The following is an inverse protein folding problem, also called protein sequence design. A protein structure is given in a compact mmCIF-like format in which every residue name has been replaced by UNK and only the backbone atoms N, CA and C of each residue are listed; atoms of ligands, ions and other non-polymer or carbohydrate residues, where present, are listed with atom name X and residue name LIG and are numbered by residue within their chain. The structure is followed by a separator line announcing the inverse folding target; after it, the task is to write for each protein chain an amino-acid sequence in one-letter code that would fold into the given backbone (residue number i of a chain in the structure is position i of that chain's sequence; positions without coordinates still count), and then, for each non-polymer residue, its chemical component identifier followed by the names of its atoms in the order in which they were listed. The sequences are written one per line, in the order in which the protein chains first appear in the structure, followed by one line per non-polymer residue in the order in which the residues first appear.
data_IF_203328568350
#
_entry.id   IF_203328568350
#
_cell.length_a   1.000
_cell.length_b   1.000
_cell.length_c   1.000
_cell.angle_alpha   90.00
_cell.angle_beta   90.00
_cell.angle_gamma   90.00
#
_symmetry.space_group_name_H-M   'P 1'
#
loop_
_entity.id
_entity.type
_entity.pdbx_description
1 polymer ?
#
# COMPACT_ATOMS: atom_id res chain seq x y z
N UNK A 1 47.83 31.41 -52.58
CA UNK A 1 46.83 30.55 -52.36
C UNK A 1 47.39 29.12 -50.87
N UNK A 2 47.27 29.68 -49.86
CA UNK A 2 48.01 29.17 -48.83
C UNK A 2 46.56 28.36 -48.09
N UNK A 3 46.78 26.83 -47.47
CA UNK A 3 45.29 26.38 -47.20
C UNK A 3 45.38 26.46 -45.72
N UNK A 4 44.47 26.98 -45.04
CA UNK A 4 44.42 26.76 -43.44
C UNK A 4 44.01 25.67 -43.15
N UNK A 5 44.91 25.13 -42.27
CA UNK A 5 44.22 23.90 -41.25
C UNK A 5 43.66 24.38 -40.34
N UNK A 6 42.38 23.39 -40.30
CA UNK A 6 41.58 23.88 -38.97
C UNK A 6 41.85 22.73 -38.18
N UNK A 7 42.11 23.21 -36.97
CA UNK A 7 42.60 22.35 -35.70
C UNK A 7 41.10 21.99 -34.99
N UNK A 8 40.76 20.85 -35.14
CA UNK A 8 39.59 20.53 -34.36
C UNK A 8 39.54 20.60 -33.18
N UNK A 9 39.77 21.44 -32.13
CA UNK A 9 39.99 20.58 -30.40
C UNK A 9 38.61 19.66 -30.42
N UNK A 10 38.74 19.04 -29.54
CA UNK A 10 37.90 17.33 -29.12
C UNK A 10 37.72 18.21 -27.94
N UNK A 11 37.15 18.78 -27.23
CA UNK A 11 36.87 18.87 -25.70
C UNK A 11 35.70 17.54 -25.36
N UNK A 12 36.29 16.75 -25.00
CA UNK A 12 36.16 15.83 -23.82
C UNK A 12 34.98 16.34 -22.72
N UNK A 13 33.69 16.44 -23.11
CA UNK A 13 33.00 16.40 -22.06
C UNK A 13 33.21 15.41 -20.86
N UNK A 14 33.83 15.37 -19.67
CA UNK A 14 33.29 14.38 -19.23
C UNK A 14 32.50 14.55 -18.16
N UNK A 15 31.23 13.48 -17.89
CA UNK A 15 30.56 13.71 -17.20
C UNK A 15 30.68 13.06 -16.24
N UNK A 16 30.91 13.96 -15.02
CA UNK A 16 30.89 13.27 -13.93
C UNK A 16 29.48 13.12 -13.13
N UNK A 17 29.15 12.20 -13.60
CA UNK A 17 28.30 11.44 -13.14
C UNK A 17 28.51 11.19 -11.34
N UNK A 18 27.73 11.72 -10.84
CA UNK A 18 27.48 11.94 -9.24
C UNK A 18 27.21 10.59 -8.74
N UNK A 19 28.00 9.80 -8.17
CA UNK A 19 27.59 8.81 -7.81
C UNK A 19 26.37 9.06 -6.63
N UNK A 20 25.62 7.82 -7.49
CA UNK A 20 23.92 8.24 -6.13
C UNK A 20 24.38 7.38 -5.25
N UNK A 21 24.39 8.32 -4.20
CA UNK A 21 24.87 7.69 -3.39
C UNK A 21 23.81 6.95 -2.32
N UNK A 22 24.50 5.57 -1.93
CA UNK A 22 23.45 4.10 -1.69
C UNK A 22 23.21 4.38 -0.83
N UNK A 23 23.14 5.75 0.19
CA UNK A 23 22.39 5.51 1.74
C UNK A 23 21.36 7.15 1.35
N UNK A 24 20.31 6.90 2.33
CA UNK A 24 19.40 8.21 2.64
C UNK A 24 18.89 8.22 3.86
N UNK A 25 18.58 9.18 3.89
CA UNK A 25 17.80 9.39 5.32
C UNK A 25 16.04 9.41 5.20
N UNK A 26 15.97 8.48 5.70
CA UNK A 26 14.25 8.20 5.86
C UNK A 26 13.73 8.92 7.09
N UNK A 27 14.10 9.17 8.31
CA UNK A 27 13.58 10.44 9.12
C UNK A 27 14.91 10.70 10.03
N UNK A 28 14.73 11.41 11.11
CA UNK A 28 15.99 12.27 10.95
C UNK A 28 16.12 11.28 11.96
N UNK A 29 18.08 10.79 11.80
CA UNK A 29 18.91 10.06 12.56
C UNK A 29 18.70 8.45 12.12
N UNK A 30 17.67 8.13 11.27
CA UNK A 30 17.64 6.78 10.70
C UNK A 30 18.13 7.10 8.98
N UNK A 31 18.53 6.16 8.32
CA UNK A 31 19.35 6.13 7.24
C UNK A 31 19.00 4.43 6.88
N UNK A 32 18.69 3.98 5.48
CA UNK A 32 18.39 3.47 4.70
C UNK A 32 19.93 3.07 3.31
N UNK A 33 20.38 1.85 3.56
CA UNK A 33 21.29 1.62 2.45
C UNK A 33 20.90 0.42 1.78
N UNK A 34 21.12 1.28 0.48
CA UNK A 34 20.33 0.07 -0.69
C UNK A 34 21.49 -0.98 -1.23
N UNK A 35 21.52 -2.08 -0.92
CA UNK A 35 22.43 -3.42 -1.24
C UNK A 35 22.26 -4.26 -2.28
N UNK A 36 23.01 -4.79 -3.17
CA UNK A 36 23.12 -5.62 -3.89
C UNK A 36 23.45 -6.66 -3.13
N UNK A 37 22.19 -7.84 -3.06
CA UNK A 37 22.69 -9.14 -2.14
C UNK A 37 22.83 -10.22 -3.12
N UNK A 38 23.97 -10.70 -2.89
CA UNK A 38 23.82 -11.87 -3.54
C UNK A 38 25.77 -12.78 -2.66
N UNK A 39 25.88 -13.57 -2.24
CA UNK A 39 27.73 -13.67 -1.76
C UNK A 39 28.74 -13.42 -1.69
N UNK A 40 28.82 -12.96 -3.25
CA UNK A 40 30.55 -12.22 -3.66
C UNK A 40 29.98 -10.15 -3.55
N UNK A 41 28.85 -10.26 -3.01
CA UNK A 41 28.83 -8.42 -3.24
C UNK A 41 29.72 -7.73 -2.74
N UNK A 42 30.46 -6.47 -2.85
CA UNK A 42 30.97 -5.78 -2.38
C UNK A 42 30.29 -4.94 -1.03
N UNK A 43 29.23 -5.20 -1.00
CA UNK A 43 28.44 -4.14 -0.15
C UNK A 43 28.75 -2.86 -0.50
N UNK A 44 28.58 -1.54 0.74
CA UNK A 44 28.81 -0.82 0.44
C UNK A 44 29.46 0.50 1.05
N UNK A 45 30.45 1.34 1.21
CA UNK A 45 31.22 1.78 2.06
C UNK A 45 30.21 3.29 2.55
N UNK A 46 30.04 3.36 3.38
CA UNK A 46 29.43 4.16 4.03
C UNK A 46 30.27 5.25 5.24
N UNK A 47 29.88 6.38 5.43
CA UNK A 47 30.16 7.73 6.13
C UNK A 47 29.40 8.24 7.26
N UNK A 48 29.63 7.54 8.43
CA UNK A 48 28.90 8.22 9.76
C UNK A 48 29.82 9.36 10.07
N UNK A 49 28.25 10.81 10.41
CA UNK A 49 28.87 11.96 10.69
C UNK A 49 28.59 12.35 12.28
N UNK A 50 29.19 12.21 13.55
CA UNK A 50 28.16 12.80 14.14
C UNK A 50 28.14 14.25 14.30
N UNK A 51 27.00 14.15 14.91
CA UNK A 51 25.62 15.55 15.20
C UNK A 51 26.51 16.40 16.33
N UNK A 52 27.71 16.44 16.10
CA UNK A 52 28.25 17.12 17.15
C UNK A 52 28.93 18.79 16.70
N UNK A 53 29.38 20.08 17.66
CA UNK A 53 30.20 21.08 16.84
C UNK A 53 31.33 20.11 17.52
N UNK A 54 31.60 19.42 18.20
CA UNK A 54 33.13 19.11 18.81
C UNK A 54 33.95 17.89 17.78
N UNK A 55 35.32 18.61 17.75
CA UNK A 55 35.87 17.74 16.29
C UNK A 55 36.86 16.32 17.44
N UNK A 56 37.69 17.06 18.17
CA UNK A 56 38.39 15.52 19.18
C UNK A 56 37.60 14.68 19.99
N UNK A 57 38.62 13.56 20.07
CA UNK A 57 38.37 12.89 21.03
C UNK A 57 36.93 11.88 21.14
N UNK A 58 36.21 11.76 20.05
CA UNK A 58 35.37 10.80 19.46
C UNK A 58 35.46 10.19 19.41
N UNK A 59 34.50 8.93 19.77
CA UNK A 59 34.65 7.36 19.46
C UNK A 59 33.63 6.59 19.15
N UNK A 60 33.00 5.55 18.79
CA UNK A 60 32.70 4.95 18.01
C UNK A 60 31.96 3.84 18.35
N UNK A 61 30.94 3.03 18.51
CA UNK A 61 30.12 2.26 19.07
C UNK A 61 28.99 1.29 18.29
N UNK A 62 28.69 -0.02 18.21
CA UNK A 62 27.43 -0.27 17.58
C UNK A 62 26.66 -1.20 18.55
N UNK A 63 25.06 -1.01 18.56
CA UNK A 63 24.74 -1.99 18.91
C UNK A 63 24.76 -3.83 18.75
N UNK A 64 25.45 -4.07 17.14
CA UNK A 64 25.69 -5.25 16.71
C UNK A 64 26.99 -5.95 17.52
N UNK A 65 27.86 -5.08 17.83
CA UNK A 65 29.35 -4.93 18.31
C UNK A 65 30.09 -4.63 19.88
N UNK A 66 30.67 -5.16 21.23
CA UNK A 66 30.74 -4.63 22.18
C UNK A 66 32.37 -3.57 21.75
N UNK A 67 32.94 -3.92 20.58
CA UNK A 67 34.13 -3.23 20.64
C UNK A 67 33.91 -1.43 20.06
N UNK A 68 35.17 -0.84 20.20
CA UNK A 68 34.73 0.44 19.83
C UNK A 68 35.30 0.54 18.38
N UNK A 69 34.14 0.49 17.44
CA UNK A 69 34.46 0.44 15.84
C UNK A 69 35.51 1.47 15.00
N UNK A 70 35.74 2.50 16.05
CA UNK A 70 36.51 4.15 15.01
C UNK A 70 36.76 5.17 15.41
N UNK A 71 37.53 5.98 15.49
CA UNK A 71 37.80 7.24 16.30
C UNK A 71 38.04 8.50 15.29
N UNK A 72 37.09 9.84 16.00
CA UNK A 72 37.37 11.19 14.90
C UNK A 72 35.14 11.44 14.91
N UNK A 73 35.28 12.49 14.01
CA UNK A 73 34.06 13.73 13.57
C UNK A 73 33.35 12.16 13.05
N UNK A 74 33.97 11.59 12.05
CA UNK A 74 33.01 10.63 11.27
C UNK A 74 33.81 9.22 11.05
N UNK A 75 32.84 8.36 11.06
CA UNK A 75 33.24 6.65 10.93
C UNK A 75 32.84 6.53 9.71
N UNK A 76 33.69 5.78 8.85
CA UNK A 76 33.38 5.12 7.30
C UNK A 76 33.86 3.46 7.78
N UNK A 77 32.41 2.74 7.27
CA UNK A 77 32.31 1.25 7.97
C UNK A 77 31.82 0.75 6.27
N UNK A 78 32.07 -0.49 6.06
CA UNK A 78 31.44 -1.28 5.14
C UNK A 78 30.41 -1.89 5.38
N UNK A 79 29.42 -1.79 4.68
CA UNK A 79 28.17 -2.18 4.90
C UNK A 79 27.46 -3.40 3.96
N UNK A 80 27.39 -4.81 4.27
CA UNK A 80 26.99 -5.91 3.33
C UNK A 80 26.26 -6.60 3.98
N UNK A 81 25.88 -7.14 5.04
CA UNK A 81 24.97 -7.48 6.13
C UNK A 81 24.48 -7.23 7.53
N UNK A 82 23.65 -7.63 7.71
CA UNK A 82 22.89 -7.65 8.88
C UNK A 82 23.09 -7.42 10.43
N UNK A 83 24.40 -7.28 10.10
CA UNK A 83 25.58 -7.50 11.49
C UNK A 83 26.42 -6.18 11.20
N UNK A 84 26.25 -5.54 10.01
CA UNK A 84 26.82 -3.91 9.91
C UNK A 84 25.66 -3.12 9.72
N UNK A 85 24.28 -3.52 10.16
CA UNK A 85 23.31 -2.46 10.53
C UNK A 85 22.96 -2.11 11.93
N UNK A 86 21.57 -1.38 12.07
CA UNK A 86 22.03 -1.28 13.73
C UNK A 86 22.57 0.10 14.11
N UNK A 87 22.36 0.48 15.26
CA UNK A 87 22.31 1.76 15.48
C UNK A 87 23.84 2.02 16.39
N UNK A 88 23.71 2.83 15.35
CA UNK A 88 25.74 3.30 15.68
C UNK A 88 25.43 4.91 16.60
N UNK A 89 26.47 4.79 17.38
CA UNK A 89 26.47 6.02 18.67
C UNK A 89 28.10 6.48 18.93
N UNK A 90 28.03 7.77 18.22
CA UNK A 90 29.35 8.35 18.81
C UNK A 90 28.92 9.20 20.17
N UNK A 91 30.25 9.19 21.09
CA UNK A 91 30.53 8.82 22.31
C UNK A 91 31.88 10.27 22.70
N UNK A 92 31.86 11.04 23.32
CA UNK A 92 32.79 11.59 23.99
C UNK A 92 32.72 11.87 25.75
N UNK A 93 34.22 11.02 26.41
CA UNK A 93 34.52 11.46 27.17
C UNK A 93 33.61 10.37 28.39
N UNK A 94 32.83 9.46 27.45
CA UNK A 94 31.70 8.48 28.27
C UNK A 94 30.36 8.80 27.92
N UNK A 95 30.57 10.18 27.52
CA UNK A 95 28.83 10.59 26.93
C UNK A 95 28.47 10.67 25.75
N UNK A 96 27.11 10.23 25.55
CA UNK A 96 27.11 9.87 23.98
C UNK A 96 26.45 11.61 23.66
N UNK A 97 27.20 11.41 22.42
CA UNK A 97 26.70 12.96 21.51
C UNK A 97 25.80 12.69 20.73
N UNK A 98 25.01 11.54 19.63
CA UNK A 98 24.97 11.17 18.47
C UNK A 98 24.71 9.75 17.96
N UNK A 99 23.22 9.48 17.82
CA UNK A 99 22.51 8.10 17.09
C UNK A 99 22.34 8.12 15.78
N UNK A 100 23.11 7.02 15.29
CA UNK A 100 22.29 7.14 13.81
C UNK A 100 21.86 5.95 13.71
N UNK A 101 20.67 5.19 12.82
CA UNK A 101 20.03 3.79 12.87
C UNK A 101 20.28 3.81 11.15
N UNK A 102 20.70 2.49 11.16
CA UNK A 102 21.07 1.89 9.99
C UNK A 102 19.79 0.79 9.78
N UNK A 103 19.24 1.26 8.45
CA UNK A 103 18.65 -0.05 7.94
C UNK A 103 18.97 -0.80 6.75
N UNK A 104 18.83 -2.08 5.71
CA UNK A 104 19.15 -2.25 4.66
C UNK A 104 17.66 -2.82 3.70
N UNK A 105 17.93 -2.23 3.00
CA UNK A 105 17.02 -2.47 1.74
C UNK A 105 17.48 -3.05 0.75
N UNK A 106 17.47 -4.47 0.60
CA UNK A 106 17.91 -5.49 -0.40
C UNK A 106 17.67 -5.66 -1.72
N UNK A 107 18.62 -5.73 -2.22
CA UNK A 107 18.52 -5.73 -3.83
C UNK A 107 18.92 -7.32 -3.91
N UNK A 108 18.25 -8.45 -5.18
CA UNK A 108 18.54 -9.48 -5.24
C UNK A 108 18.15 -9.41 -6.73
N UNK A 109 18.96 -9.90 -7.18
CA UNK A 109 18.51 -9.68 -9.03
C UNK A 109 18.01 -8.85 -9.57
N UNK A 110 18.68 -7.89 -8.97
CA UNK A 110 18.09 -6.65 -9.45
C UNK A 110 16.59 -6.12 -9.34
N UNK A 111 16.28 -6.87 -8.18
CA UNK A 111 14.63 -7.07 -7.86
C UNK A 111 14.79 -6.50 -6.05
N UNK A 112 14.13 -5.59 -5.57
CA UNK A 112 13.99 -5.20 -4.42
C UNK A 112 13.25 -6.46 -3.30
N UNK A 113 13.48 -6.17 -2.52
CA UNK A 113 13.50 -7.42 -1.42
C UNK A 113 11.38 -7.50 -1.12
N UNK A 114 10.66 -8.08 -0.55
CA UNK A 114 9.36 -8.43 -0.79
C UNK A 114 8.61 -8.88 0.69
N UNK A 115 9.68 -9.50 1.58
CA UNK A 115 10.13 -10.37 2.46
C UNK A 115 9.25 -10.14 3.33
N UNK A 116 9.04 -9.08 3.67
CA UNK A 116 7.67 -8.10 4.87
C UNK A 116 6.01 -8.90 4.81
N UNK A 117 6.02 -8.01 3.44
CA UNK A 117 4.54 -8.69 2.66
C UNK A 117 4.11 -9.73 2.51
N UNK A 118 3.08 -10.18 2.37
CA UNK A 118 2.81 -11.19 1.52
C UNK A 118 1.95 -10.79 -0.16
N UNK A 119 2.73 -10.94 -0.83
CA UNK A 119 1.49 -11.11 -2.10
C UNK A 119 0.60 -11.75 -2.38
N UNK A 120 -0.65 -10.61 -2.40
CA UNK A 120 -2.09 -11.41 -2.63
C UNK A 120 -2.71 -11.81 -3.87
N UNK A 121 -1.53 -12.38 -4.83
CA UNK A 121 -2.01 -12.87 -6.55
C UNK A 121 -3.07 -12.01 -6.99
N UNK A 122 -2.71 -11.03 -6.97
CA UNK A 122 -3.70 -10.17 -8.40
C UNK A 122 -2.84 -11.24 -9.81
N UNK A 123 -4.03 -11.48 -11.10
CA UNK A 123 -3.85 -12.39 -12.15
C UNK A 123 -2.92 -11.43 -12.82
N UNK A 124 -2.34 -10.54 -12.81
CA UNK A 124 -1.65 -9.90 -13.89
C UNK A 124 0.33 -9.19 -13.04
N UNK A 125 -0.09 -9.14 -11.84
CA UNK A 125 1.41 -8.06 -11.17
C UNK A 125 1.08 -9.03 -9.57
N UNK A 126 1.98 -8.55 -9.00
CA UNK A 126 2.21 -8.79 -7.38
C UNK A 126 1.60 -7.88 -6.94
N UNK A 127 0.56 -7.63 -5.64
CA UNK A 127 -0.63 -7.04 -5.29
C UNK A 127 0.20 -6.89 -3.72
N UNK A 128 0.69 -6.68 -3.25
CA UNK A 128 0.72 -6.33 -1.66
C UNK A 128 -0.51 -5.66 -1.25
N UNK A 129 -0.79 -4.86 -1.69
CA UNK A 129 -1.70 -3.68 -1.58
C UNK A 129 -3.04 -3.30 -1.71
N UNK A 130 -4.02 -3.71 -1.41
CA UNK A 130 -5.28 -3.76 -1.46
C UNK A 130 -5.80 -2.42 -0.87
N UNK A 131 -6.81 -1.70 -1.97
CA UNK A 131 -7.46 -0.95 -1.80
C UNK A 131 -8.93 -0.64 -2.27
N UNK A 132 -9.78 0.13 -1.39
CA UNK A 132 -11.30 -0.02 -2.02
C UNK A 132 -11.31 1.11 -1.31
N UNK A 133 -12.64 1.71 -1.88
CA UNK A 133 -13.61 2.93 -1.63
C UNK A 133 -14.64 2.72 -1.54
N UNK A 134 -15.60 3.05 -0.82
CA UNK A 134 -17.46 3.04 -0.37
C UNK A 134 -18.13 3.59 -1.63
N UNK A 135 -17.41 4.73 -1.87
CA UNK A 135 -17.95 5.82 -2.49
C UNK A 135 -17.09 6.92 -2.98
N UNK A 136 -17.56 8.04 -3.92
CA UNK A 136 -16.68 9.34 -4.61
C UNK A 136 -16.17 10.18 -3.83
N UNK A 137 -16.17 10.14 -1.71
CA UNK A 137 -15.60 10.88 -1.04
C UNK A 137 -14.73 11.44 -1.06
N UNK A 138 -13.96 10.50 -1.69
CA UNK A 138 -12.31 10.31 -1.71
C UNK A 138 -11.67 9.51 -0.56
N UNK A 139 -12.51 8.94 0.31
CA UNK A 139 -12.39 8.19 1.12
C UNK A 139 -11.90 6.94 1.22
N UNK A 140 -11.17 6.62 1.36
CA UNK A 140 -10.37 4.86 0.97
C UNK A 140 -9.74 4.17 2.21
N UNK A 141 -9.69 2.94 1.76
CA UNK A 141 -9.07 2.46 2.53
C UNK A 141 -8.19 1.31 2.55
N UNK A 142 -7.14 1.25 2.57
CA UNK A 142 -5.98 0.32 1.69
C UNK A 142 -5.62 -0.89 3.17
N UNK A 143 -5.46 -2.17 2.90
CA UNK A 143 -4.66 -3.45 3.48
C UNK A 143 -3.70 -3.94 3.27
N UNK A 144 -3.10 -4.43 3.93
CA UNK A 144 -2.15 -5.70 3.21
C UNK A 144 -1.94 -6.80 4.32
N UNK A 145 -1.08 -7.64 4.04
CA UNK A 145 -1.18 -9.19 5.15
C UNK A 145 0.33 -9.27 5.27
N UNK A 146 1.00 -9.88 6.36
CA UNK A 146 1.96 -10.33 7.16
C UNK A 146 1.99 -11.47 8.25
N UNK A 147 3.16 -12.55 7.59
CA UNK A 147 3.24 -13.38 8.74
C UNK A 147 3.98 -12.54 10.40
N UNK A 148 4.34 -11.50 9.75
CA UNK A 148 5.49 -11.45 11.10
C UNK A 148 4.68 -10.51 12.29
N UNK A 149 5.01 -10.95 13.23
CA UNK A 149 4.55 -10.92 14.60
C UNK A 149 4.64 -10.36 15.52
N UNK A 150 6.58 -9.74 15.50
CA UNK A 150 7.00 -8.79 16.45
C UNK A 150 8.14 -7.81 15.68
N UNK A 151 8.78 -6.67 16.35
CA UNK A 151 9.84 -5.99 16.07
C UNK A 151 9.56 -5.59 14.50
N UNK A 152 8.05 -4.57 13.81
CA UNK A 152 7.19 -4.63 13.03
C UNK A 152 6.55 -3.02 12.29
N UNK A 153 6.97 -2.16 12.06
CA UNK A 153 6.46 -0.62 12.25
C UNK A 153 6.52 -0.53 10.72
N UNK A 154 5.30 0.07 10.15
CA UNK A 154 5.18 0.71 9.15
C UNK A 154 4.96 2.25 9.14
N UNK A 155 5.27 2.82 8.31
CA UNK A 155 4.92 3.93 7.69
C UNK A 155 4.00 4.52 6.25
N UNK A 156 2.83 5.51 5.92
CA UNK A 156 2.65 5.36 5.33
C UNK A 156 2.55 6.56 4.69
N UNK A 157 2.95 7.14 3.12
CA UNK A 157 2.56 8.28 2.66
C UNK A 157 1.97 7.96 1.44
N UNK A 158 0.84 9.10 0.67
CA UNK A 158 0.06 9.38 0.04
C UNK A 158 0.38 10.70 -0.65
N UNK A 159 0.25 10.79 -1.90
CA UNK A 159 -0.07 11.79 -2.93
C UNK A 159 -0.87 11.92 -4.01
N UNK A 160 -1.43 12.48 -4.71
CA UNK A 160 -2.22 12.73 -5.78
C UNK A 160 -1.21 12.72 -7.07
N UNK A 161 -0.88 12.51 -7.95
CA UNK A 161 0.27 12.32 -9.03
C UNK A 161 1.62 12.29 -8.52
N UNK A 162 2.30 12.26 -9.13
CA UNK A 162 4.12 12.37 -8.44
C UNK A 162 4.46 13.80 -7.33
N UNK A 163 3.89 14.82 -8.17
CA UNK A 163 4.09 16.06 -7.54
C UNK A 163 3.38 17.14 -6.79
N UNK A 164 2.68 16.78 -6.13
CA UNK A 164 1.62 17.33 -4.49
C UNK A 164 1.52 16.39 -3.56
N UNK A 165 2.32 16.51 -2.66
CA UNK A 165 2.00 15.15 -1.92
C UNK A 165 1.00 15.83 -0.32
N UNK A 166 0.38 16.81 -0.66
CA UNK A 166 -0.52 17.13 0.43
C UNK A 166 -1.91 17.06 -0.42
N UNK A 167 -2.24 16.26 -1.74
CA UNK A 167 -3.52 15.56 -1.86
C UNK A 167 -4.48 14.90 -1.01
N UNK A 168 -3.57 14.01 -0.44
CA UNK A 168 -4.05 12.84 0.61
C UNK A 168 -3.30 12.58 1.69
N UNK A 169 -4.53 12.70 2.86
CA UNK A 169 -3.72 12.46 3.95
C UNK A 169 -4.02 10.90 4.70
N UNK A 170 -3.50 10.07 5.33
CA UNK A 170 -3.48 8.66 5.66
C UNK A 170 -3.75 8.80 7.39
N UNK A 171 -4.26 7.99 7.71
CA UNK A 171 -3.72 7.68 9.36
C UNK A 171 -2.87 6.45 9.64
N UNK A 172 -2.98 6.19 10.98
CA UNK A 172 -1.66 5.42 11.56
C UNK A 172 -2.22 4.08 10.81
N UNK A 173 -1.34 3.25 10.44
CA UNK A 173 -1.96 2.01 10.34
C UNK A 173 -1.93 1.14 11.35
N UNK A 174 -3.39 0.20 11.16
CA UNK A 174 -3.48 -0.31 13.18
C UNK A 174 -4.06 -1.69 12.08
N UNK A 175 -3.61 -2.96 13.15
CA UNK A 175 -4.01 -3.95 13.34
C UNK A 175 -5.92 -4.22 13.40
N UNK A 176 -6.04 -4.96 12.26
CA UNK A 176 -7.62 -5.85 12.18
C UNK A 176 -7.55 -6.56 12.78
N UNK A 177 -9.06 -6.89 13.48
CA UNK A 177 -9.29 -7.96 14.30
C UNK A 177 -9.60 -9.32 13.51
N UNK A 178 -9.94 -8.93 12.31
CA UNK A 178 -9.83 -10.38 11.23
C UNK A 178 -8.36 -11.10 10.68
N UNK A 179 -8.73 -12.39 11.17
CA UNK A 179 -6.90 -13.07 10.10
C UNK A 179 -7.58 -13.60 9.24
N UNK A 180 -6.86 -13.65 8.11
CA UNK A 180 -6.99 -13.98 6.79
C UNK A 180 -5.82 -15.07 7.00
N UNK A 181 -6.83 -16.36 6.72
CA UNK A 181 -6.18 -17.60 6.54
C UNK A 181 -5.94 -17.89 4.96
N UNK A 182 -4.72 -17.63 4.46
CA UNK A 182 -4.21 -17.98 3.02
C UNK A 182 -3.56 -19.37 2.96
N UNK A 183 -3.38 -20.52 2.31
CA UNK A 183 -2.61 -22.06 1.81
C UNK A 183 -2.46 -22.04 3.57
N UNK A 184 -3.47 -22.50 4.07
CA UNK A 184 -3.20 -22.86 5.72
C UNK A 184 -2.18 -22.02 6.38
N UNK A 185 -1.45 -21.01 6.30
CA UNK A 185 -0.92 -20.39 7.16
C UNK A 185 -1.96 -18.95 7.36
N UNK A 186 -1.82 -18.42 8.92
CA UNK A 186 -2.43 -17.15 9.16
C UNK A 186 -2.02 -16.09 8.94
N UNK A 187 -2.25 -14.79 8.63
CA UNK A 187 -1.61 -13.92 8.20
C UNK A 187 -2.44 -12.63 8.89
N UNK A 188 -1.52 -11.66 9.49
CA UNK A 188 -2.03 -10.41 10.08
C UNK A 188 -2.59 -9.40 9.10
N UNK A 189 -3.43 -9.14 9.23
CA UNK A 189 -3.98 -7.92 7.98
C UNK A 189 -4.26 -6.26 8.92
N UNK A 190 -3.47 -5.46 8.31
CA UNK A 190 -3.00 -4.27 8.65
C UNK A 190 -3.80 -3.24 7.75
N UNK A 191 -4.47 -2.83 8.22
CA UNK A 191 -5.16 -1.00 7.54
C UNK A 191 -4.78 0.05 7.70
N UNK A 192 -4.92 0.66 6.59
CA UNK A 192 -5.37 2.27 7.10
C UNK A 192 -6.11 3.14 6.22
N UNK A 193 -6.67 4.08 7.06
CA UNK A 193 -8.01 5.00 6.15
C UNK A 193 -7.27 6.18 5.90
N UNK A 194 -7.38 6.62 4.68
CA UNK A 194 -7.11 7.61 3.48
C UNK A 194 -8.22 8.98 3.63
N UNK A 195 -7.92 9.92 3.53
CA UNK A 195 -8.90 10.82 2.61
C UNK A 195 -8.37 11.95 1.83
N UNK A 196 -8.56 12.07 0.44
CA UNK A 196 -8.51 12.96 -0.22
C UNK A 196 -9.08 14.70 0.44
N UNK A 197 -8.07 15.17 0.23
CA UNK A 197 -8.46 16.74 1.11
C UNK A 197 -9.19 17.77 0.34
N UNK A 198 -9.22 17.65 -1.30
CA UNK A 198 -10.07 18.45 -2.08
C UNK A 198 -10.75 17.49 -3.20
N UNK A 199 -11.08 16.60 -2.71
CA UNK A 199 -12.10 15.48 -3.44
C UNK A 199 -13.41 16.54 -4.28
N UNK A 200 -13.16 16.11 -5.10
CA UNK A 200 -14.46 16.42 -6.58
C UNK A 200 -14.99 14.77 -7.12
N UNK A 201 -16.14 14.70 -6.07
CA UNK A 201 -16.97 13.43 -6.52
C UNK A 201 -17.80 13.42 -7.97
N UNK A 202 -17.52 14.22 -8.35
CA UNK A 202 -18.69 14.01 -9.91
C UNK A 202 -17.21 13.87 -10.90
N UNK A 203 -16.10 14.75 -10.14
CA UNK A 203 -15.21 14.89 -11.59
C UNK A 203 -14.66 13.96 -11.89
N UNK A 204 -14.05 13.94 -13.41
CA UNK A 204 -13.11 12.96 -13.78
C UNK A 204 -12.13 12.71 -13.20
N UNK A 205 -11.54 11.96 -12.53
CA UNK A 205 -10.27 11.73 -12.34
C UNK A 205 -9.01 11.55 -13.26
N UNK A 206 -8.05 12.29 -13.40
CA UNK A 206 -6.86 12.96 -14.15
C UNK A 206 -5.56 12.67 -13.98
N UNK A 207 -5.32 12.29 -12.56
CA UNK A 207 -3.97 11.87 -11.99
C UNK A 207 -4.76 10.72 -10.87
N UNK A 208 -3.83 9.74 -11.01
CA UNK A 208 -3.85 8.46 -9.59
C UNK A 208 -3.43 9.42 -8.41
N UNK A 209 -4.35 8.36 -7.18
CA UNK A 209 -3.51 8.50 -5.90
C UNK A 209 -2.68 7.12 -5.65
N UNK A 210 -1.31 8.02 -5.16
CA UNK A 210 -0.24 6.84 -5.23
C UNK A 210 -0.10 6.63 -3.52
N UNK A 211 0.06 5.69 -2.94
CA UNK A 211 0.07 5.30 -1.49
C UNK A 211 1.21 4.36 -1.41
N UNK A 212 2.39 4.60 -0.62
CA UNK A 212 3.55 4.17 -0.47
C UNK A 212 3.48 3.85 1.28
N UNK A 213 3.36 2.20 1.31
CA UNK A 213 3.85 1.89 2.53
C UNK A 213 5.44 1.25 2.31
N UNK A 214 5.65 2.06 3.60
CA UNK A 214 6.93 1.79 4.14
C UNK A 214 7.33 0.78 5.24
N UNK A 215 7.76 -0.45 5.03
CA UNK A 215 7.71 -1.63 6.32
C UNK A 215 9.17 -1.55 6.54
N UNK A 216 9.52 -1.73 7.79
CA UNK A 216 10.59 -1.84 8.69
C UNK A 216 10.27 -3.36 9.72
N UNK A 217 11.35 -4.08 9.46
CA UNK A 217 11.28 -5.21 10.45
C UNK A 217 12.30 -5.47 10.82
N UNK A 218 12.77 -5.31 12.13
CA UNK A 218 14.12 -5.21 12.70
C UNK A 218 14.76 -4.02 11.84
N UNK A 219 15.67 -4.37 11.19
CA UNK A 219 17.00 -3.87 10.33
C UNK A 219 16.76 -4.31 9.24
N UNK A 220 15.60 -4.40 8.22
CA UNK A 220 15.51 -4.66 6.98
C UNK A 220 14.41 -3.59 6.67
N UNK A 221 14.95 -2.84 5.94
CA UNK A 221 13.78 -1.77 4.94
C UNK A 221 13.38 -2.41 3.56
N UNK A 222 11.77 -2.01 4.12
CA UNK A 222 11.27 -2.59 2.41
C UNK A 222 9.93 -1.35 2.28
N UNK A 223 9.45 -0.93 0.78
CA UNK A 223 8.98 0.05 0.69
C UNK A 223 7.76 -0.65 -0.68
N UNK A 224 6.71 -0.56 -0.49
CA UNK A 224 5.39 -1.58 -1.23
C UNK A 224 4.58 0.03 -1.92
N UNK A 225 4.33 -0.09 -2.85
CA UNK A 225 3.31 1.21 -3.79
C UNK A 225 2.66 0.39 -4.29
N UNK A 226 1.16 1.33 -4.02
CA UNK A 226 0.23 1.27 -5.25
C UNK A 226 -0.76 2.87 -5.53
N UNK A 227 -0.64 2.25 -7.23
CA UNK A 227 -1.48 3.69 -7.75
C UNK A 227 -2.75 3.46 -8.48
N UNK A 228 -3.66 4.07 -7.91
CA UNK A 228 -4.79 3.81 -8.84
C UNK A 228 -5.96 4.84 -8.63
N UNK A 229 -7.19 5.26 -9.33
CA UNK A 229 -8.09 5.80 -9.22
C UNK A 229 -8.84 5.42 -8.25
N UNK A 230 -9.63 6.69 -7.94
CA UNK A 230 -11.15 6.02 -6.84
C UNK A 230 -12.05 5.19 -7.39
N UNK A 231 -12.46 5.74 -8.47
CA UNK A 231 -13.17 4.84 -9.38
C UNK A 231 -12.83 3.66 -10.21
N UNK A 232 -11.97 3.34 -9.99
CA UNK A 232 -11.07 1.80 -10.32
C UNK A 232 -11.45 0.92 -8.85
N UNK A 233 -11.61 1.31 -7.42
CA UNK A 233 -11.70 0.75 -6.27
C UNK A 233 -12.73 1.02 -5.54
N UNK A 234 -13.32 1.80 -6.15
CA UNK A 234 -14.86 1.30 -5.29
C UNK A 234 -15.48 0.17 -5.62
N UNK A 235 -15.83 -0.38 -4.61
CA UNK A 235 -16.52 -1.63 -3.69
C UNK A 235 -17.95 -0.83 -2.58
N UNK A 236 -19.06 -0.67 -3.39
CA UNK A 236 -20.53 -0.26 -2.66
C UNK A 236 -20.81 -1.28 -1.42
N UNK A 237 -20.82 -0.33 -0.30
CA UNK A 237 -21.57 -1.28 0.74
C UNK A 237 -22.84 -2.44 0.28
N UNK A 238 -23.11 -3.62 0.83
CA UNK A 238 -23.66 -4.11 0.38
C UNK A 238 -25.64 -3.46 0.25
N UNK A 239 -26.48 -3.83 -0.53
CA UNK A 239 -27.76 -3.28 -0.38
C UNK A 239 -28.63 -3.61 0.92
N UNK A 240 -29.11 -2.14 1.42
CA UNK A 240 -29.82 -2.50 2.83
C UNK A 240 -31.54 -2.67 2.30
N UNK A 241 -32.37 -2.98 3.91
CA UNK A 241 -33.40 -3.14 4.22
C UNK A 241 -34.44 -4.33 2.78
N UNK A 242 -33.28 -5.25 2.71
CA UNK A 242 -33.99 -6.42 1.60
C UNK A 242 -35.20 -7.01 2.36
N UNK A 243 -36.43 -6.57 1.92
CA UNK A 243 -37.68 -7.03 2.39
C UNK A 243 -38.67 -8.10 0.93
N UNK A 244 -39.38 -9.00 1.80
CA UNK A 244 -39.89 -9.77 0.65
C UNK A 244 -41.57 -9.66 0.41
N UNK A 245 -42.24 -9.31 -0.33
CA UNK A 245 -43.90 -8.94 -0.51
C UNK A 245 -44.21 -10.21 -1.36
N UNK A 246 -45.06 -10.90 -0.73
CA UNK A 246 -45.77 -12.05 -1.44
C UNK A 246 -46.82 -11.39 -2.51
N UNK A 247 -46.85 -11.85 -3.64
CA UNK A 247 -47.55 -11.39 -4.40
C UNK A 247 -49.19 -12.25 -4.43
N UNK A 248 -50.12 -11.99 -4.51
CA UNK A 248 -51.22 -13.14 -4.13
C UNK A 248 -51.60 -13.88 -5.27
N UNK A 249 -51.87 -15.04 -5.56
CA UNK A 249 -52.05 -16.13 -6.49
C UNK A 249 -51.07 -16.14 -7.26
N UNK A 250 -49.56 -15.84 -6.97
CA UNK A 250 -48.63 -16.68 -7.50
C UNK A 250 -47.61 -17.30 -6.52
N UNK A 251 -46.54 -17.65 -7.39
CA UNK A 251 -44.86 -18.11 -6.81
C UNK A 251 -43.69 -17.33 -6.67
N UNK A 252 -44.74 -15.39 -7.40
CA UNK A 252 -43.45 -15.06 -7.60
C UNK A 252 -43.74 -14.31 -5.79
N UNK A 253 -42.18 -13.16 -5.60
CA UNK A 253 -42.27 -11.94 -4.89
C UNK A 253 -41.89 -11.59 -4.92
N UNK A 254 -42.36 -9.91 -4.99
CA UNK A 254 -41.30 -8.86 -5.04
C UNK A 254 -40.50 -8.26 -3.82
N UNK A 255 -39.20 -8.84 -4.50
CA UNK A 255 -37.84 -8.32 -3.79
C UNK A 255 -38.03 -6.61 -3.79
N UNK A 256 -37.62 -5.99 -2.37
CA UNK A 256 -37.29 -4.84 -2.73
C UNK A 256 -35.93 -4.05 -1.33
N UNK A 257 -35.09 -3.58 -2.08
CA UNK A 257 -34.03 -3.03 -1.11
C UNK A 257 -33.85 -1.88 -1.20
N UNK A 258 -32.87 -1.19 -0.79
CA UNK A 258 -32.30 0.21 -0.52
C UNK A 258 -30.98 0.76 -0.54
N UNK A 259 -30.52 1.78 -1.32
CA UNK A 259 -29.22 1.84 -1.50
C UNK A 259 -28.16 2.02 0.10
N UNK A 260 -27.23 1.60 -0.18
CA UNK A 260 -26.73 1.35 1.06
C UNK A 260 -26.30 3.29 1.85
N UNK A 261 -26.38 3.20 3.18
CA UNK A 261 -26.28 4.76 3.76
C UNK A 261 -24.80 5.54 3.51
N UNK A 262 -23.91 4.82 3.37
CA UNK A 262 -22.65 4.79 2.60
C UNK A 262 -22.33 5.36 1.35
N UNK A 263 -23.15 5.21 0.60
CA UNK A 263 -23.33 5.69 -1.02
C UNK A 263 -23.10 7.04 -1.76
N UNK A 264 -22.48 7.44 -2.37
CA UNK A 264 -22.61 8.51 -3.22
C UNK A 264 -24.05 9.30 -2.94
N UNK A 265 -24.43 10.73 -2.82
CA UNK A 265 -25.47 11.27 -2.82
C UNK A 265 -25.05 12.82 -3.70
N UNK A 266 -26.14 12.87 -4.84
CA UNK A 266 -27.47 12.58 -4.74
C UNK A 266 -27.55 11.40 -6.04
N UNK A 267 -28.15 10.44 -5.24
CA UNK A 267 -28.60 8.45 -6.29
C UNK A 267 -28.81 9.07 -7.92
N UNK A 268 -29.68 10.05 -8.06
CA UNK A 268 -29.72 10.19 -9.88
C UNK A 268 -28.06 10.52 -10.47
N UNK A 269 -27.37 10.73 -9.83
CA UNK A 269 -26.40 10.70 -10.39
C UNK A 269 -25.45 9.77 -9.94
N UNK A 270 -24.72 9.37 -8.78
CA UNK A 270 -24.19 8.12 -8.45
C UNK A 270 -25.37 7.12 -8.61
N UNK A 271 -25.85 6.16 -9.45
CA UNK A 271 -26.82 5.35 -9.99
C UNK A 271 -25.70 3.99 -9.42
N UNK A 272 -26.54 3.28 -8.99
CA UNK A 272 -25.95 1.70 -8.62
C UNK A 272 -27.10 0.85 -9.57
N UNK A 273 -26.31 -0.13 -10.15
CA UNK A 273 -27.21 -0.90 -10.51
C UNK A 273 -27.03 -2.62 -9.64
N UNK A 274 -28.05 -3.65 -9.90
CA UNK A 274 -28.61 -4.64 -8.59
C UNK A 274 -27.74 -5.93 -10.02
N UNK A 275 -27.39 -6.77 -8.96
CA UNK A 275 -28.17 -8.24 -9.44
C UNK A 275 -28.37 -8.98 -7.85
N UNK A 276 -29.45 -9.77 -8.71
CA UNK A 276 -30.28 -10.26 -8.12
C UNK A 276 -29.93 -11.77 -8.39
N UNK A 277 -29.71 -12.60 -7.17
CA UNK A 277 -29.86 -14.40 -7.88
C UNK A 277 -30.80 -15.04 -6.77
N UNK A 278 -31.12 -15.50 -7.43
CA UNK A 278 -31.99 -17.16 -6.47
C UNK A 278 -31.59 -17.81 -6.69
N UNK A 279 -30.59 -18.39 -5.25
CA UNK A 279 -30.09 -19.53 -4.49
C UNK A 279 -31.08 -20.66 -4.18
N UNK A 280 -31.14 -21.67 -5.15
CA UNK A 280 -31.98 -23.40 -4.53
C UNK A 280 -31.07 -24.26 -4.75
N UNK A 281 -31.50 -25.16 -4.39
CA UNK A 281 -31.06 -26.46 -4.09
C UNK A 281 -30.33 -26.95 -5.43
N UNK A 282 -31.17 -26.68 -6.84
CA UNK A 282 -30.54 -27.19 -7.74
C UNK A 282 -29.74 -25.58 -8.42
N UNK A 283 -28.76 -26.64 -9.00
CA UNK A 283 -27.32 -25.63 -9.37
C UNK A 283 -27.92 -24.69 -10.74
N UNK A 284 -29.41 -24.62 -11.06
CA UNK A 284 -29.47 -23.35 -12.14
C UNK A 284 -29.39 -22.08 -11.64
N UNK A 285 -28.86 -20.94 -11.26
CA UNK A 285 -28.83 -19.84 -10.56
C UNK A 285 -29.09 -19.34 -11.45
N UNK A 286 -30.58 -18.58 -11.48
CA UNK A 286 -30.84 -17.08 -12.26
C UNK A 286 -30.10 -16.21 -11.91
N UNK A 287 -29.88 -15.14 -12.35
CA UNK A 287 -29.03 -13.93 -12.21
C UNK A 287 -29.60 -13.02 -12.92
N UNK A 288 -30.28 -12.12 -12.53
CA UNK A 288 -31.47 -10.93 -13.17
C UNK A 288 -30.06 -9.59 -12.71
N UNK A 289 -30.25 -8.78 -13.71
CA UNK A 289 -29.50 -7.22 -13.45
C UNK A 289 -30.63 -6.25 -13.87
N UNK A 290 -30.77 -5.27 -12.66
CA UNK A 290 -31.96 -4.37 -12.72
C UNK A 290 -31.03 -3.06 -12.04
N UNK A 291 -31.48 -2.10 -12.24
CA UNK A 291 -31.30 -0.73 -12.10
C UNK A 291 -32.51 0.03 -11.10
N UNK A 292 -33.57 -0.71 -10.91
CA UNK A 292 -34.26 -0.42 -9.78
C UNK A 292 -33.95 -0.71 -8.61
N UNK A 293 -34.48 -0.32 -7.53
CA UNK A 293 -34.66 -1.03 -5.90
C UNK A 293 -35.59 -1.85 -5.60
N UNK A 294 -35.80 -2.38 -6.87
CA UNK A 294 -36.99 -3.68 -6.67
C UNK A 294 -37.10 -4.61 -8.00
N UNK A 295 -37.33 -6.15 -7.35
CA UNK A 295 -37.49 -6.91 -8.85
C UNK A 295 -38.38 -7.80 -8.30
N UNK A 296 -39.29 -8.47 -9.17
CA UNK A 296 -40.01 -9.61 -9.19
C UNK A 296 -39.46 -10.91 -9.48
N UNK A 297 -39.28 -11.95 -8.79
CA UNK A 297 -38.19 -13.26 -8.66
C UNK A 297 -39.13 -14.22 -8.28
N UNK A 298 -39.12 -15.66 -9.00
CA UNK A 298 -39.70 -16.96 -8.32
C UNK A 298 -39.14 -17.10 -6.83
N UNK A 299 -39.63 -17.17 -6.14
CA UNK A 299 -39.13 -18.30 -4.46
C UNK A 299 -39.25 -19.14 -4.85
N UNK A 300 -38.68 -20.58 -4.68
CA UNK A 300 -39.16 -22.00 -4.15
C UNK A 300 -38.69 -21.67 -2.84
N UNK A 301 -39.41 -23.03 -2.48
CA UNK A 301 -39.35 -23.23 -0.83
C UNK A 301 -37.81 -23.53 -0.56
N UNK A 302 -37.14 -23.38 0.57
CA UNK A 302 -35.89 -23.14 0.83
C UNK A 302 -34.48 -22.39 0.19
N UNK A 303 -35.16 -21.95 -0.82
CA UNK A 303 -34.37 -21.20 -1.52
C UNK A 303 -33.61 -19.64 -1.16
N UNK A 304 -32.64 -18.98 -0.79
CA UNK A 304 -32.28 -17.87 -0.27
C UNK A 304 -31.80 -16.64 -1.77
N UNK A 305 -32.72 -15.38 -2.03
CA UNK A 305 -32.66 -14.42 -2.76
C UNK A 305 -31.60 -13.62 -1.97
N UNK A 306 -30.47 -13.21 -2.92
CA UNK A 306 -29.19 -12.35 -2.75
C UNK A 306 -29.26 -11.21 -3.52
N UNK A 307 -28.56 -10.21 -3.08
CA UNK A 307 -28.17 -9.36 -3.78
C UNK A 307 -27.56 -8.17 -3.84
N UNK A 308 -26.85 -7.78 -4.48
CA UNK A 308 -25.15 -7.32 -4.56
C UNK A 308 -25.67 -6.05 -5.46
N UNK A 309 -24.89 -4.74 -5.68
CA UNK A 309 -24.84 -3.72 -6.07
C UNK A 309 -23.30 -2.93 -6.72
N UNK A 310 -23.37 -2.49 -7.63
CA UNK A 310 -22.28 -1.80 -8.02
C UNK A 310 -22.42 -0.51 -9.11
N UNK A 311 -21.23 0.64 -9.04
CA UNK A 311 -21.68 1.37 -10.37
C UNK A 311 -22.19 0.94 -11.22
N UNK A 312 -23.10 1.89 -11.95
CA UNK A 312 -23.97 1.77 -13.08
C UNK A 312 -23.29 1.92 -14.53
N UNK A 313 -22.15 3.01 -13.87
CA UNK A 313 -21.77 3.36 -15.31
C UNK A 313 -19.87 3.19 -15.44
N UNK A 314 -19.84 2.73 -14.57
CA UNK A 314 -18.14 2.24 -14.17
C UNK A 314 -18.21 1.19 -14.05
N UNK A 315 -17.44 -0.14 -14.41
CA UNK A 315 -17.38 -1.57 -14.17
C UNK A 315 -16.32 -1.74 -12.85
N UNK A 316 -16.83 -1.04 -11.68
CA UNK A 316 -16.13 -1.39 -10.55
C UNK A 316 -16.14 -2.84 -10.28
N UNK A 317 -15.92 -3.14 -8.49
CA UNK A 317 -16.49 -4.15 -7.59
C UNK A 317 -17.44 -4.18 -7.78
N UNK A 318 -17.81 -5.42 -7.53
CA UNK A 318 -19.61 -5.68 -6.84
C UNK A 318 -19.29 -5.68 -5.19
N UNK A 319 -20.66 -4.94 -4.72
CA UNK A 319 -20.41 -5.31 -2.78
C UNK A 319 -20.99 -6.59 -2.53
N UNK A 320 -20.76 -6.87 -1.54
CA UNK A 320 -20.71 -8.16 -0.88
C UNK A 320 -22.53 -8.34 -1.06
N UNK A 321 -22.72 -9.58 -0.55
CA UNK A 321 -24.26 -9.87 -1.12
C UNK A 321 -25.03 -9.87 0.19
N UNK A 322 -26.35 -8.89 0.26
CA UNK A 322 -27.35 -9.08 1.17
C UNK A 322 -28.32 -9.93 0.80
N UNK A 323 -28.78 -11.16 1.79
CA UNK A 323 -29.33 -12.54 1.54
C UNK A 323 -30.26 -12.12 2.70
N UNK A 324 -32.02 -12.88 1.81
CA UNK A 324 -32.87 -13.14 2.84
C UNK A 324 -33.52 -14.44 2.16
N UNK A 325 -33.90 -15.04 2.92
CA UNK A 325 -34.77 -16.53 2.62
C UNK A 325 -36.39 -16.74 2.73
N UNK A 326 -36.70 -17.34 1.69
CA UNK A 326 -37.71 -17.55 0.78
C UNK A 326 -38.61 -18.39 2.27
N UNK A 327 -40.06 -17.59 2.34
CA UNK A 327 -40.24 -18.52 3.28
C UNK A 327 -41.01 -19.85 2.64
#
# INVERSE_FOLDING_TARGET
MHPQQVVVSWFSLVLLASPIVAIWELEKNVYVVELVWHPDAPGETVVLTCDTPEEDGITWTSDQSSEILGSGKTLTIQVKEFGDAGQYTCHRGGEVLSRSLLLLHKKEDGIWSTDILKDQKEPKAKSFLKCEAKDYSGHFTCWWLTAISTDLKFSVKSSRGSSDPRGVTCGAASLSAEKVSVDHREYKKYTVACQEGSACPAAEESLPIEVVVEAVHKLKYENYTSSFFIRDIIKPDPPKNLQLRPLKNSRQVEVSWEYPDTWSTPHSYFSLTFCVQVQGKNKREKKLFVDQTSAKVTCHKDANIRVQARDRYYSSFWSEWASVSCS
#
